data_IF_213143502725
#
_entry.id   IF_213143502725
#
_cell.length_a   1.000
_cell.length_b   1.000
_cell.length_c   1.000
_cell.angle_alpha   90.00
_cell.angle_beta   90.00
_cell.angle_gamma   90.00
#
_symmetry.space_group_name_H-M   'P 1'
#
loop_
_entity.id
_entity.type
_entity.pdbx_description
1 polymer ?
#
# COMPACT_ATOMS: atom_id res chain seq x y z
N UNK A 1 -10.42 9.12 -1.39
CA UNK A 1 -11.03 8.02 -2.14
C UNK A 1 -12.30 7.49 -0.95
N UNK A 2 -13.00 6.95 -1.66
CA UNK A 2 -14.27 5.69 -0.39
C UNK A 2 -14.31 4.46 -1.88
N UNK A 3 -13.68 3.66 -1.22
CA UNK A 3 -14.01 2.17 -1.35
C UNK A 3 -15.66 1.38 -1.12
N UNK A 4 -16.27 0.57 -2.15
CA UNK A 4 -17.60 0.01 -1.97
C UNK A 4 -17.37 -0.99 -1.05
N UNK A 5 -18.26 -1.99 -0.22
CA UNK A 5 -18.39 -2.98 0.16
C UNK A 5 -18.43 -4.13 -1.01
N UNK A 6 -17.74 -5.10 -1.11
CA UNK A 6 -17.90 -6.11 -2.11
C UNK A 6 -17.11 -5.42 -3.29
N UNK A 7 -16.28 -3.99 -3.37
CA UNK A 7 -15.60 -4.05 -4.86
C UNK A 7 -14.18 -4.56 -4.71
N UNK A 8 -13.45 -4.31 -6.13
CA UNK A 8 -12.23 -4.88 -5.83
C UNK A 8 -11.04 -3.53 -5.48
N UNK A 9 -10.01 -3.55 -4.84
CA UNK A 9 -8.93 -2.44 -4.61
C UNK A 9 -7.41 -3.27 -4.45
N UNK A 10 -6.55 -2.47 -4.80
CA UNK A 10 -4.86 -2.74 -4.81
C UNK A 10 -4.26 -2.90 -3.59
N UNK A 11 -3.70 -3.82 -2.50
CA UNK A 11 -2.64 -3.00 -2.06
C UNK A 11 -0.97 -3.22 -2.28
N UNK A 12 -0.49 -2.42 -1.76
CA UNK A 12 1.28 -2.99 -2.02
C UNK A 12 1.66 -3.91 -0.57
N UNK A 13 2.00 -4.36 -0.79
CA UNK A 13 2.84 -5.70 0.17
C UNK A 13 4.46 -5.15 0.25
N UNK A 14 4.97 -5.18 1.53
CA UNK A 14 6.42 -4.38 1.37
C UNK A 14 6.58 -3.76 0.19
N UNK A 15 6.19 -2.95 0.10
CA UNK A 15 6.29 -1.75 -0.83
C UNK A 15 7.12 -2.29 -2.29
N UNK A 16 6.80 -3.55 -2.62
CA UNK A 16 7.18 -4.31 -4.03
C UNK A 16 6.21 -5.29 -4.76
N UNK A 17 5.11 -5.71 -3.85
CA UNK A 17 4.44 -6.55 -4.81
C UNK A 17 2.93 -5.97 -4.42
N UNK A 18 2.40 -5.76 -5.66
CA UNK A 18 0.92 -4.98 -6.06
C UNK A 18 -0.01 -6.47 -5.63
N UNK A 19 -1.38 -6.26 -4.89
CA UNK A 19 -1.85 -7.46 -4.72
C UNK A 19 -3.05 -7.03 -4.95
N UNK A 20 -4.58 -7.53 -6.24
CA UNK A 20 -6.04 -7.12 -5.87
C UNK A 20 -6.35 -8.05 -4.98
N UNK A 21 -7.19 -7.17 -4.00
CA UNK A 21 -8.05 -7.54 -2.77
C UNK A 21 -10.09 -7.13 -2.61
N UNK A 22 -10.64 -7.94 -2.27
CA UNK A 22 -11.73 -7.26 -2.34
C UNK A 22 -12.45 -6.68 -1.18
N UNK A 23 -12.71 -5.77 -1.04
CA UNK A 23 -13.56 -5.00 0.40
C UNK A 23 -14.80 -5.96 1.05
N UNK A 24 -14.75 -6.04 2.42
CA UNK A 24 -15.76 -6.91 2.85
C UNK A 24 -16.31 -5.70 3.90
N UNK A 25 -15.71 -5.00 4.50
CA UNK A 25 -16.29 -4.51 5.62
C UNK A 25 -15.93 -2.45 5.96
N UNK A 26 -16.43 -1.88 6.04
CA UNK A 26 -16.22 -0.42 6.02
C UNK A 26 -16.69 0.50 6.80
N UNK A 27 -15.04 0.95 8.09
CA UNK A 27 -15.81 1.59 9.32
C UNK A 27 -14.93 2.74 9.06
N UNK A 28 -15.48 3.94 8.54
CA UNK A 28 -14.90 5.31 8.57
C UNK A 28 -13.67 5.31 7.42
N UNK A 29 -12.41 5.49 8.22
CA UNK A 29 -10.86 5.78 7.32
C UNK A 29 -10.40 4.02 7.33
N UNK A 30 -11.02 2.92 8.11
CA UNK A 30 -10.64 1.19 7.86
C UNK A 30 -11.46 0.54 7.25
N UNK A 31 -10.68 -0.05 6.74
CA UNK A 31 -11.47 -1.46 5.67
C UNK A 31 -10.96 -2.65 6.29
N UNK A 32 -11.80 -3.58 6.01
CA UNK A 32 -11.47 -4.86 5.88
C UNK A 32 -11.60 -5.64 4.91
N UNK A 33 -10.60 -5.98 4.02
CA UNK A 33 -10.12 -7.00 2.88
C UNK A 33 -9.79 -8.21 3.16
N UNK A 34 -10.00 -8.61 1.87
CA UNK A 34 -9.80 -9.96 1.92
C UNK A 34 -8.98 -10.41 0.98
N UNK A 35 -8.03 -11.58 0.71
CA UNK A 35 -6.66 -11.94 -0.35
C UNK A 35 -7.61 -13.19 -1.01
N UNK A 36 -8.62 -12.60 -1.88
CA UNK A 36 -9.52 -13.83 -2.73
C UNK A 36 -9.87 -14.75 -1.62
N UNK A 37 -9.95 -16.14 -1.89
CA UNK A 37 -10.09 -17.13 -1.14
C UNK A 37 -9.95 -17.32 0.39
N UNK A 38 -8.51 -16.51 0.85
CA UNK A 38 -7.53 -16.38 1.49
C UNK A 38 -8.42 -15.47 2.90
N UNK A 39 -7.39 -15.57 4.05
CA UNK A 39 -7.51 -14.43 5.17
C UNK A 39 -7.87 -13.06 4.93
N UNK A 40 -8.21 -12.24 5.80
CA UNK A 40 -8.13 -10.58 5.37
C UNK A 40 -7.68 -9.88 6.43
N UNK A 41 -7.65 -8.49 6.09
CA UNK A 41 -6.57 -7.85 7.22
C UNK A 41 -7.33 -6.50 7.58
N UNK A 42 -6.87 -6.05 8.69
CA UNK A 42 -7.56 -4.43 8.22
C UNK A 42 -6.83 -3.13 8.04
N UNK A 43 -7.52 -2.14 7.37
CA UNK A 43 -6.18 -1.58 6.88
C UNK A 43 -6.59 -0.18 6.59
N UNK A 44 -5.95 1.13 6.43
CA UNK A 44 -6.41 2.23 6.42
C UNK A 44 -6.53 2.64 5.09
N UNK A 45 -7.46 3.49 4.46
CA UNK A 45 -8.07 3.58 3.27
C UNK A 45 -6.30 4.40 2.29
N UNK A 46 -5.31 4.85 2.70
CA UNK A 46 -4.46 5.31 2.12
C UNK A 46 -3.20 4.05 1.78
N UNK A 47 -3.96 2.95 2.31
CA UNK A 47 -3.01 1.50 1.75
C UNK A 47 -3.99 1.21 0.63
N UNK A 48 -5.15 1.53 0.21
CA UNK A 48 -5.98 0.84 -0.81
C UNK A 48 -5.56 1.86 -2.18
N UNK A 49 -5.34 1.36 -3.22
CA UNK A 49 -5.63 1.65 -4.57
C UNK A 49 -6.77 1.31 -5.58
N UNK A 50 -7.23 2.78 -6.65
CA UNK A 50 -8.63 1.76 -7.16
C UNK A 50 -7.58 1.25 -7.95
N UNK A 51 -6.69 1.39 -9.07
CA UNK A 51 -6.02 0.60 -9.55
C UNK A 51 -4.26 0.14 -9.77
N UNK A 52 -4.47 -0.88 -10.36
CA UNK A 52 -3.03 -1.15 -10.37
C UNK A 52 -1.86 -0.42 -10.69
N UNK A 53 -2.20 0.57 -11.50
CA UNK A 53 -1.08 1.24 -11.98
C UNK A 53 -0.85 2.93 -11.07
N UNK A 54 -1.74 3.14 -10.39
CA UNK A 54 -1.58 3.69 -9.28
C UNK A 54 -0.94 3.34 -8.17
N UNK A 55 -1.23 1.72 -7.48
CA UNK A 55 -0.21 1.21 -6.96
C UNK A 55 0.81 1.08 -7.22
N UNK A 56 1.36 1.00 -8.45
CA UNK A 56 2.42 0.73 -9.05
C UNK A 56 3.55 2.30 -9.37
N UNK A 57 2.92 3.33 -9.46
CA UNK A 57 3.25 4.44 -9.10
C UNK A 57 3.48 4.72 -7.92
N UNK A 58 2.76 4.22 -6.76
CA UNK A 58 2.92 4.72 -5.33
C UNK A 58 4.54 4.06 -4.98
N UNK A 59 4.74 2.75 -5.75
CA UNK A 59 6.34 1.91 -5.09
C UNK A 59 7.16 3.22 -5.67
N UNK A 60 7.49 3.17 -6.95
CA UNK A 60 8.10 3.81 -7.22
C UNK A 60 8.74 5.77 -7.25
N UNK A 61 7.77 6.30 -6.28
CA UNK A 61 7.53 7.63 -5.71
C UNK A 61 8.69 7.52 -4.44
N UNK A 62 8.45 6.22 -4.05
CA UNK A 62 9.21 6.03 -2.68
C UNK A 62 10.98 5.82 -2.82
N UNK A 63 11.48 5.72 -4.32
CA UNK A 63 12.87 5.32 -4.60
C UNK A 63 13.93 6.85 -3.85
N UNK A 64 13.07 8.21 -3.83
CA UNK A 64 13.93 8.89 -3.70
C UNK A 64 14.62 8.43 -2.29
N UNK A 65 15.97 8.71 -2.70
CA UNK A 65 17.15 8.54 -1.54
C UNK A 65 16.98 9.14 -0.59
N UNK A 66 16.17 8.55 0.70
CA UNK A 66 16.89 10.12 1.73
C UNK A 66 17.77 10.28 1.67
N UNK A 67 17.74 11.85 1.23
CA UNK A 67 19.09 13.14 1.46
C UNK A 67 19.20 13.37 2.90
N UNK A 68 20.08 12.51 3.22
CA UNK A 68 20.37 12.90 4.61
C UNK A 68 21.14 11.81 5.90
N UNK A 69 20.82 10.96 5.50
CA UNK A 69 21.61 9.71 6.22
C UNK A 69 23.22 9.80 5.66
N UNK A 70 23.83 10.57 6.68
CA UNK A 70 25.12 10.46 6.17
C UNK A 70 25.78 8.95 7.19
N UNK A 71 26.33 8.48 6.93
CA UNK A 71 26.90 7.22 7.49
C UNK A 71 27.71 7.80 8.48
N UNK A 72 28.16 7.31 9.73
CA UNK A 72 28.67 7.42 10.85
C UNK A 72 30.18 7.04 10.38
N UNK A 73 30.42 6.75 9.72
CA UNK A 73 31.52 5.94 8.69
C UNK A 73 31.97 6.72 7.48
N UNK A 74 31.33 7.63 6.60
CA UNK A 74 31.68 8.53 6.18
C UNK A 74 32.89 9.72 6.64
N UNK A 75 34.12 8.90 6.73
CA UNK A 75 35.09 10.46 7.13
C UNK A 75 35.75 10.53 6.02
N UNK A 76 35.61 12.11 5.73
CA UNK A 76 36.56 12.74 5.14
C UNK A 76 38.38 12.50 4.86
N UNK A 77 38.52 12.13 3.54
CA UNK A 77 39.92 11.67 3.18
C UNK A 77 40.46 13.15 2.54
#
# INVERSE_FOLDING_TARGET
>A
MTFEIGSTAYIVESNRIIREVTIVKRNGNFYIIRFGTRGGIQVRSNRLFASYDDADSSIHKNTEKRTGYRSPYDYIH
#
